data_IF_199285353176
#
_entry.id   IF_199285353176
#
_cell.length_a   1.000
_cell.length_b   1.000
_cell.length_c   1.000
_cell.angle_alpha   90.00
_cell.angle_beta   90.00
_cell.angle_gamma   90.00
#
_symmetry.space_group_name_H-M   'P 1'
#
loop_
_entity.id
_entity.type
_entity.pdbx_description
1 polymer ?
#
# COMPACT_ATOMS: atom_id res chain seq x y z
N UNK A 1 -11.68 -12.52 -8.33
CA UNK A 1 -12.38 -11.34 -8.13
C UNK A 1 -13.15 -11.04 -6.70
N UNK A 2 -13.64 -9.89 -6.40
CA UNK A 2 -14.20 -9.40 -5.00
C UNK A 2 -14.71 -8.30 -5.43
N UNK A 3 -15.94 -7.59 -4.95
CA UNK A 3 -16.73 -6.39 -4.90
C UNK A 3 -16.65 -5.81 -3.30
N UNK A 4 -15.40 -4.79 -3.27
CA UNK A 4 -15.36 -3.79 -2.00
C UNK A 4 -16.23 -2.31 -1.96
N UNK A 5 -16.92 -3.17 -1.06
CA UNK A 5 -18.41 -1.63 -1.18
C UNK A 5 -18.13 -0.83 -0.31
N UNK A 6 -16.81 -0.62 0.51
CA UNK A 6 -16.30 0.20 0.99
C UNK A 6 -15.57 1.29 1.03
N UNK A 7 -14.48 1.27 0.03
CA UNK A 7 -13.84 1.42 -0.14
C UNK A 7 -13.96 2.90 -0.77
N UNK A 8 -14.76 3.28 -1.73
CA UNK A 8 -15.23 4.36 -2.08
C UNK A 8 -16.95 4.28 -1.83
N UNK A 9 -16.83 4.07 -0.87
CA UNK A 9 -19.10 4.61 -0.49
C UNK A 9 -18.98 5.49 0.36
N UNK A 10 -18.05 6.67 0.72
CA UNK A 10 -18.40 7.51 1.77
C UNK A 10 -18.17 8.86 0.82
N UNK A 11 -19.13 9.82 0.62
CA UNK A 11 -19.03 11.14 0.12
C UNK A 11 -17.89 12.04 0.12
N UNK A 12 -17.46 12.05 -1.25
CA UNK A 12 -18.57 12.29 -2.18
C UNK A 12 -18.46 11.59 -3.37
N UNK A 13 -18.14 9.82 -2.99
CA UNK A 13 -18.16 8.87 -4.19
C UNK A 13 -19.37 8.16 -4.13
N UNK A 14 -19.66 7.72 -2.99
CA UNK A 14 -20.84 6.40 -2.95
C UNK A 14 -21.42 5.01 -4.02
N UNK A 15 -19.99 4.94 -4.20
CA UNK A 15 -19.97 3.50 -4.81
C UNK A 15 -19.08 2.18 -4.58
N UNK A 16 -19.39 1.10 -4.86
CA UNK A 16 -18.54 0.32 -4.62
C UNK A 16 -17.50 -0.06 -5.88
N UNK A 17 -16.35 -0.49 -5.88
CA UNK A 17 -15.64 -1.15 -6.66
C UNK A 17 -14.92 -3.19 -6.81
N UNK A 18 -14.91 -3.18 -8.07
CA UNK A 18 -14.48 -4.38 -8.75
C UNK A 18 -13.43 -4.54 -8.54
N UNK A 19 -12.50 -5.44 -7.63
CA UNK A 19 -10.97 -6.02 -7.51
C UNK A 19 -10.68 -7.23 -8.17
N UNK A 20 -10.00 -7.30 -9.02
CA UNK A 20 -9.02 -8.35 -9.14
C UNK A 20 -7.91 -8.61 -8.84
N UNK A 21 -7.08 -8.99 -7.85
CA UNK A 21 -6.18 -9.23 -7.30
C UNK A 21 -5.03 -10.22 -7.21
N UNK A 22 -4.06 -10.21 -7.28
CA UNK A 22 -2.69 -11.24 -6.85
C UNK A 22 -2.29 -11.05 -6.25
N UNK A 23 -1.89 -11.26 -5.38
CA UNK A 23 -0.41 -10.88 -4.23
C UNK A 23 0.53 -12.18 -3.68
N UNK A 24 1.42 -12.16 -3.76
CA UNK A 24 2.44 -12.75 -3.06
C UNK A 24 3.19 -12.85 -2.35
N UNK A 25 3.99 -13.62 -1.46
CA UNK A 25 5.20 -12.73 -0.84
C UNK A 25 5.75 -13.86 0.04
N UNK A 26 7.18 -13.35 0.91
CA UNK A 26 7.19 -14.05 1.95
C UNK A 26 7.85 -13.40 2.81
N UNK A 27 8.42 -14.15 4.38
CA UNK A 27 8.98 -13.09 4.71
C UNK A 27 10.23 -13.84 5.26
N UNK A 28 11.15 -13.01 5.91
CA UNK A 28 12.33 -13.76 6.81
C UNK A 28 11.82 -13.31 8.32
N UNK A 29 12.47 -14.41 9.25
CA UNK A 29 12.42 -13.71 10.44
C UNK A 29 14.37 -13.56 11.06
N UNK A 30 14.79 -12.69 11.38
CA UNK A 30 16.02 -12.44 12.43
C UNK A 30 15.63 -12.45 13.47
N UNK A 31 17.12 -13.52 14.31
CA UNK A 31 17.02 -13.40 15.97
C UNK A 31 18.44 -12.66 15.73
N UNK A 32 18.85 -12.08 17.12
CA UNK A 32 19.70 -11.55 17.53
C UNK A 32 20.80 -12.77 17.91
N UNK A 33 22.49 -13.01 18.47
CA UNK A 33 22.73 -14.31 19.10
C UNK A 33 22.37 -14.70 20.17
N UNK A 34 21.42 -14.00 21.05
CA UNK A 34 21.36 -14.81 22.15
C UNK A 34 20.17 -15.81 22.02
N UNK A 35 19.40 -15.08 20.62
CA UNK A 35 17.93 -16.24 20.18
C UNK A 35 16.59 -15.24 20.55
N UNK A 36 16.80 -13.68 20.64
CA UNK A 36 16.03 -12.88 20.69
C UNK A 36 15.32 -12.38 19.18
N UNK A 37 14.53 -11.79 19.30
CA UNK A 37 13.66 -11.67 18.16
C UNK A 37 14.78 -10.21 17.47
N UNK A 38 15.12 -9.88 16.60
CA UNK A 38 15.73 -8.77 15.84
C UNK A 38 14.67 -8.57 15.11
N UNK A 39 14.25 -8.71 14.06
CA UNK A 39 13.37 -7.91 12.94
C UNK A 39 12.55 -9.01 12.05
N UNK A 40 11.64 -8.68 11.51
CA UNK A 40 11.03 -9.60 10.48
C UNK A 40 11.07 -8.31 9.41
N UNK A 41 11.34 -8.75 7.90
CA UNK A 41 11.19 -8.37 6.49
C UNK A 41 10.14 -8.97 5.87
N UNK A 42 9.03 -8.50 5.77
CA UNK A 42 8.07 -9.35 4.74
C UNK A 42 8.66 -8.48 3.30
N UNK A 43 8.70 -9.42 2.38
CA UNK A 43 8.18 -9.03 0.59
C UNK A 43 7.40 -9.21 -0.02
N UNK A 44 6.38 -8.06 -0.35
CA UNK A 44 5.24 -8.90 -0.91
C UNK A 44 5.61 -7.81 -2.38
N UNK A 45 4.42 -8.59 -3.29
CA UNK A 45 4.64 -7.85 -4.68
C UNK A 45 2.76 -8.28 -4.53
N UNK A 46 1.62 -7.03 -4.96
CA UNK A 46 0.45 -6.77 -5.39
C UNK A 46 0.28 -6.83 -6.42
N UNK A 47 -0.45 -7.02 -7.32
CA UNK A 47 -1.16 -6.76 -8.89
C UNK A 47 -2.95 -6.34 -8.54
N UNK A 48 -3.68 -5.58 -9.10
CA UNK A 48 -4.68 -5.43 -8.86
C UNK A 48 -5.27 -4.63 -10.33
N UNK A 49 -6.29 -5.14 -10.44
CA UNK A 49 -7.35 -4.51 -11.42
C UNK A 49 -8.49 -4.07 -10.80
N UNK A 50 -8.70 -2.59 -10.58
CA UNK A 50 -9.50 -2.44 -9.70
C UNK A 50 -10.70 -1.31 -10.81
N UNK A 51 -12.07 -1.58 -10.63
CA UNK A 51 -13.09 -1.23 -12.03
C UNK A 51 -14.24 -0.58 -11.09
N UNK A 52 -15.08 0.59 -11.91
CA UNK A 52 -16.57 1.13 -11.34
C UNK A 52 -17.16 1.61 -12.63
N UNK A 53 -18.23 2.01 -12.57
CA UNK A 53 -18.42 3.17 -13.47
C UNK A 53 -18.23 2.96 -14.90
N UNK A 54 -17.83 1.63 -15.51
CA UNK A 54 -17.18 1.60 -16.87
C UNK A 54 -15.56 1.79 -16.73
N UNK A 55 -15.11 1.94 -15.94
CA UNK A 55 -13.31 2.40 -15.79
C UNK A 55 -12.89 1.75 -15.09
N UNK A 56 -11.77 1.86 -15.59
CA UNK A 56 -10.29 0.50 -15.40
C UNK A 56 -9.09 1.36 -14.53
N UNK A 57 -8.43 0.74 -13.35
CA UNK A 57 -7.14 1.23 -13.07
C UNK A 57 -6.41 -0.06 -12.56
N UNK A 58 -5.12 0.23 -12.91
CA UNK A 58 -4.02 -0.79 -12.80
C UNK A 58 -3.62 -0.44 -11.27
N UNK A 59 -3.29 -1.71 -10.47
CA UNK A 59 -1.86 -1.09 -9.58
C UNK A 59 -1.27 -2.12 -9.44
N UNK A 60 0.07 -1.74 -9.17
CA UNK A 60 0.99 -2.67 -8.95
C UNK A 60 2.24 -2.27 -8.13
N UNK A 61 2.24 -3.06 -6.89
CA UNK A 61 3.26 -2.72 -6.23
C UNK A 61 4.26 -3.50 -5.24
N UNK A 62 5.41 -3.56 -5.08
CA UNK A 62 6.32 -4.18 -5.16
C UNK A 62 7.42 -3.39 -3.54
N UNK A 63 7.12 -3.95 -2.52
CA UNK A 63 8.25 -3.31 -1.51
C UNK A 63 8.51 -4.25 -0.49
N UNK A 64 9.23 -3.70 0.25
CA UNK A 64 9.36 -4.58 1.77
C UNK A 64 8.92 -4.02 3.04
N UNK A 65 8.37 -4.60 3.87
CA UNK A 65 8.33 -4.00 5.33
C UNK A 65 8.95 -4.90 6.56
N UNK A 66 9.60 -3.96 7.22
CA UNK A 66 10.72 -4.23 8.03
C UNK A 66 9.79 -3.98 9.39
N UNK A 67 9.52 -4.68 10.35
CA UNK A 67 9.16 -4.61 11.87
C UNK A 67 10.09 -4.85 12.69
N UNK A 68 10.29 -3.82 13.93
CA UNK A 68 10.97 -4.12 14.63
C UNK A 68 10.75 -4.60 16.38
N UNK A 69 11.65 -4.95 17.05
CA UNK A 69 11.42 -5.31 18.41
C UNK A 69 10.39 -4.32 19.30
N UNK A 70 10.81 -2.86 19.20
CA UNK A 70 10.82 -1.58 19.76
C UNK A 70 8.76 -1.55 19.07
N UNK A 71 8.37 -1.85 17.93
CA UNK A 71 7.18 -1.40 17.45
C UNK A 71 7.21 -0.57 16.36
N UNK A 72 8.32 -0.32 16.49
CA UNK A 72 8.98 0.86 14.72
C UNK A 72 8.55 -0.10 13.90
N UNK A 73 8.43 0.77 12.37
CA UNK A 73 8.69 -0.05 11.55
C UNK A 73 8.90 0.78 9.93
N UNK A 74 8.94 0.16 9.00
CA UNK A 74 10.32 0.80 7.66
C UNK A 74 9.16 0.51 6.71
N UNK A 75 8.96 0.95 5.58
CA UNK A 75 8.74 0.54 4.58
C UNK A 75 9.50 1.04 2.83
N UNK A 76 9.88 0.09 2.08
CA UNK A 76 10.70 0.59 1.18
C UNK A 76 10.43 0.02 -0.16
N UNK A 77 9.96 0.97 -0.75
CA UNK A 77 9.68 0.51 -2.44
C UNK A 77 8.81 0.82 -2.99
N UNK A 78 8.38 0.66 -4.06
CA UNK A 78 6.79 1.33 -4.40
C UNK A 78 5.79 0.17 -3.65
N UNK A 79 5.62 0.76 -2.56
CA UNK A 79 4.42 0.32 -2.16
C UNK A 79 2.63 0.93 -2.38
N UNK A 80 2.57 1.64 -3.08
CA UNK A 80 0.93 1.82 -3.92
C UNK A 80 1.67 2.63 -5.56
N UNK A 81 1.61 1.95 -6.45
CA UNK A 81 1.76 2.39 -7.22
C UNK A 81 0.24 1.50 -8.46
N UNK A 82 -0.74 2.98 -8.47
CA UNK A 82 -1.75 2.54 -9.43
C UNK A 82 -1.69 4.08 -10.65
N UNK A 83 -2.33 3.08 -11.68
CA UNK A 83 -2.65 4.22 -12.94
C UNK A 83 -3.59 4.08 -13.75
N UNK A 84 -3.71 4.84 -13.82
CA UNK A 84 -4.93 4.73 -15.52
C UNK A 84 -5.13 5.30 -16.63
N UNK A 85 -6.13 5.36 -17.73
CA UNK A 85 -5.79 5.78 -18.97
C UNK A 85 -4.77 7.33 -19.04
N UNK A 86 -5.10 8.05 -18.03
CA UNK A 86 -4.76 9.42 -17.81
C UNK A 86 -3.07 9.53 -17.22
N UNK A 87 -2.44 8.23 -16.79
CA UNK A 87 -1.52 8.57 -16.32
C UNK A 87 -1.35 7.74 -14.53
N UNK A 88 -0.72 8.00 -14.03
CA UNK A 88 -0.66 8.01 -12.24
C UNK A 88 -1.65 8.78 -11.52
N UNK A 89 -1.93 7.71 -10.86
CA UNK A 89 -3.73 8.17 -9.99
C UNK A 89 -2.73 8.79 -8.83
N UNK A 90 -2.18 7.18 -8.00
CA UNK A 90 -1.80 7.62 -6.95
C UNK A 90 -0.26 6.43 -6.87
N UNK A 91 0.42 7.73 -6.37
CA UNK A 91 2.35 6.79 -5.62
C UNK A 91 2.59 7.42 -5.24
N UNK A 92 3.42 5.95 -4.29
CA UNK A 92 3.90 5.60 -3.33
C UNK A 92 4.99 4.96 -3.21
N UNK A 93 6.39 5.17 -3.17
CA UNK A 93 7.77 4.87 -3.52
C UNK A 93 8.35 5.80 -2.87
N UNK A 94 9.53 4.54 -2.61
CA UNK A 94 10.60 5.30 -1.31
C UNK A 94 10.98 4.61 -0.18
N UNK A 95 10.96 5.24 0.69
CA UNK A 95 10.99 4.65 1.99
C UNK A 95 10.30 5.74 3.36
N UNK A 96 9.57 4.99 4.09
CA UNK A 96 8.96 5.97 5.38
C UNK A 96 9.14 4.76 6.64
N UNK A 97 9.54 5.59 7.26
CA UNK A 97 10.19 5.01 8.92
C UNK A 97 9.04 5.24 10.10
N UNK A 98 8.48 4.82 10.29
CA UNK A 98 7.07 5.05 11.72
C UNK A 98 7.83 4.22 13.05
N UNK A 99 7.85 5.25 13.69
CA UNK A 99 7.78 5.56 15.46
C UNK A 99 6.81 4.27 15.88
N UNK A 100 7.00 3.81 17.02
CA UNK A 100 6.02 2.64 17.42
C UNK A 100 4.20 3.25 17.68
N UNK A 101 4.32 4.32 17.95
CA UNK A 101 3.40 4.86 17.89
C UNK A 101 2.17 5.30 16.56
N UNK A 102 3.00 5.36 15.51
CA UNK A 102 2.58 5.24 13.92
C UNK A 102 2.80 6.57 13.71
N UNK A 103 3.42 7.28 14.05
CA UNK A 103 3.86 8.84 13.55
C UNK A 103 4.98 8.26 12.98
N UNK A 104 5.35 9.28 11.92
CA UNK A 104 6.25 9.18 10.75
C UNK A 104 7.60 9.87 11.36
N UNK A 105 8.72 8.91 11.31
CA UNK A 105 10.01 9.24 11.62
C UNK A 105 10.56 9.75 10.73
N UNK A 106 11.07 9.31 9.50
CA UNK A 106 11.75 9.80 8.51
C UNK A 106 10.93 9.46 7.06
N UNK A 107 11.07 10.45 6.07
CA UNK A 107 10.36 9.87 5.04
C UNK A 107 11.43 10.25 3.57
N UNK A 108 11.52 9.22 2.61
CA UNK A 108 11.88 9.66 1.44
C UNK A 108 11.07 9.52 0.18
N UNK A 109 10.77 10.04 -0.68
CA UNK A 109 10.16 9.92 -2.23
C UNK A 109 8.77 10.51 -1.71
N UNK A 110 7.80 10.09 -3.05
CA UNK A 110 6.22 10.36 -2.48
C UNK A 110 5.52 9.53 -1.86
N UNK A 111 4.43 9.71 -0.95
CA UNK A 111 3.82 8.62 -0.29
C UNK A 111 2.92 9.29 -0.16
N UNK A 112 1.51 9.20 -1.47
CA UNK A 112 0.50 9.92 -1.32
C UNK A 112 -0.31 8.93 -0.58
N UNK A 113 -0.18 7.78 -0.33
CA UNK A 113 -1.19 6.77 0.65
C UNK A 113 -0.88 7.01 1.54
N UNK A 114 0.66 6.14 2.11
CA UNK A 114 1.18 6.51 3.32
C UNK A 114 0.39 7.33 4.47
N UNK A 115 1.24 8.85 3.79
CA UNK A 115 0.97 9.90 4.72
C UNK A 115 0.31 10.52 4.39
N UNK A 116 0.11 11.29 2.53
CA UNK A 116 -1.36 12.52 2.32
C UNK A 116 -2.81 11.25 1.99
N UNK A 117 -2.72 10.55 2.02
CA UNK A 117 -3.75 9.93 2.13
C UNK A 117 -4.84 10.43 0.98
N UNK A 118 -4.07 10.08 -0.27
CA UNK A 118 -4.92 10.18 -1.35
C UNK A 118 -5.58 9.36 -1.54
N UNK A 119 -7.01 9.66 -2.63
CA UNK A 119 -8.00 8.24 -2.78
C UNK A 119 -7.29 8.21 -4.34
N UNK A 120 -7.47 6.81 -4.79
CA UNK A 120 -7.96 6.91 -5.89
C UNK A 120 -9.55 6.77 -6.55
N UNK A 121 -10.24 7.01 -5.87
CA UNK A 121 -11.83 6.75 -6.12
C UNK A 121 -12.46 7.90 -7.39
N UNK A 122 -11.84 9.61 -7.16
CA UNK A 122 -11.99 10.02 -8.31
C UNK A 122 -12.04 9.70 -9.50
N UNK A 123 -10.33 9.05 -9.84
CA UNK A 123 -10.66 8.19 -11.16
C UNK A 123 -11.32 6.96 -11.63
N UNK A 124 -12.31 6.66 -10.97
CA UNK A 124 -13.42 5.73 -11.55
C UNK A 124 -14.46 6.68 -10.86
N UNK A 125 -14.90 7.47 -10.38
CA UNK A 125 -16.13 7.88 -10.22
C UNK A 125 -17.04 8.58 -11.54
N UNK A 126 -18.41 7.97 -11.53
CA UNK A 126 -19.29 8.25 -13.05
C UNK A 126 -18.60 9.77 -13.83
#
# INVERSE_FOLDING_TARGET
>A
MFVDPDVCAAAPWGFAVNVVQHEFGFFDVFFNQDGSFAKVIVHNNYDATISANGKTIVERDTYELTFYPDGSSRYTGSSVHIQGPGGIVVRDAGQVVFNADGSVHYSHGPHQQLIDNVSFCPALAP
#
